data_IF_053265034499
#
_entry.id   IF_053265034499
#
_cell.length_a   1.000
_cell.length_b   1.000
_cell.length_c   1.000
_cell.angle_alpha   90.00
_cell.angle_beta   90.00
_cell.angle_gamma   90.00
#
_symmetry.space_group_name_H-M   'P 1'
#
loop_
_entity.id
_entity.type
_entity.pdbx_description
1 polymer ?
#
# COMPACT_ATOMS: atom_id res chain seq x y z
N UNK A 1 32.09 -10.18 12.88
CA UNK A 1 31.15 -9.14 12.21
C UNK A 1 29.53 -9.78 12.96
N UNK A 2 28.97 -8.45 13.33
CA UNK A 2 27.78 -9.14 14.12
C UNK A 2 26.58 -9.53 12.87
N UNK A 3 26.10 -10.81 12.56
CA UNK A 3 24.77 -10.86 12.35
C UNK A 3 23.71 -10.14 11.96
N UNK A 4 23.42 -9.73 13.16
CA UNK A 4 22.28 -8.20 13.40
C UNK A 4 23.05 -7.06 12.18
N UNK A 5 24.49 -6.76 12.00
CA UNK A 5 24.39 -5.42 11.66
C UNK A 5 24.31 -5.96 9.43
N UNK A 6 24.17 -7.01 9.90
CA UNK A 6 24.55 -7.08 8.33
C UNK A 6 23.42 -7.80 7.87
N UNK A 7 21.99 -8.25 8.75
CA UNK A 7 20.25 -7.90 8.14
C UNK A 7 19.59 -6.32 8.51
N UNK A 8 20.23 -6.03 9.72
CA UNK A 8 19.47 -5.06 10.18
C UNK A 8 20.09 -3.59 9.50
N UNK A 9 20.93 -3.65 8.90
CA UNK A 9 22.11 -2.30 8.64
C UNK A 9 23.11 -1.55 10.10
N UNK A 10 23.12 -0.53 9.48
CA UNK A 10 23.64 0.58 10.82
C UNK A 10 22.62 1.71 11.54
N UNK A 11 22.45 1.97 13.14
CA UNK A 11 21.07 2.07 13.19
C UNK A 11 21.60 3.69 12.93
N UNK A 12 20.40 4.80 12.55
CA UNK A 12 20.50 5.83 12.24
C UNK A 12 20.51 6.77 13.10
N UNK A 13 21.22 7.92 13.56
CA UNK A 13 21.05 8.78 14.41
C UNK A 13 19.74 9.54 14.06
N UNK A 14 19.22 10.47 15.21
CA UNK A 14 17.46 10.76 15.00
C UNK A 14 17.77 12.11 13.68
N UNK A 15 19.13 12.61 13.99
CA UNK A 15 19.66 13.51 13.43
C UNK A 15 19.90 13.49 12.07
N UNK A 16 20.40 12.19 11.89
CA UNK A 16 21.06 12.13 10.17
C UNK A 16 18.99 11.99 9.13
N UNK A 17 18.28 10.92 10.04
CA UNK A 17 16.83 10.73 9.44
C UNK A 17 16.00 12.11 9.03
N UNK A 18 15.97 13.36 10.00
CA UNK A 18 15.93 14.78 9.21
C UNK A 18 15.88 15.14 8.36
N UNK A 19 17.64 14.85 7.92
CA UNK A 19 18.26 15.76 6.73
C UNK A 19 17.71 14.90 5.22
N UNK A 20 17.68 13.86 5.27
CA UNK A 20 17.29 13.10 4.05
C UNK A 20 16.13 12.82 3.79
N UNK A 21 15.73 14.12 3.10
CA UNK A 21 14.14 13.76 2.40
C UNK A 21 14.59 13.69 0.57
N UNK A 22 13.40 11.94 1.14
CA UNK A 22 13.33 11.71 -0.45
C UNK A 22 12.93 12.71 -1.40
N UNK A 23 13.39 12.49 -2.95
CA UNK A 23 13.61 13.19 -4.03
C UNK A 23 12.01 12.62 -4.61
N UNK A 24 11.66 13.69 -5.64
CA UNK A 24 10.08 12.66 -5.77
C UNK A 24 10.25 11.86 -7.08
N UNK A 25 11.25 11.49 -7.28
CA UNK A 25 12.35 10.51 -8.43
C UNK A 25 12.15 9.02 -7.27
N UNK A 26 12.46 9.04 -6.38
CA UNK A 26 12.46 8.42 -5.53
C UNK A 26 11.21 8.01 -4.58
N UNK A 27 10.46 9.07 -4.67
CA UNK A 27 9.13 9.19 -3.74
C UNK A 27 8.43 8.20 -4.33
N UNK A 28 8.48 7.94 -6.05
CA UNK A 28 7.09 7.84 -6.93
C UNK A 28 7.35 6.18 -6.60
N UNK A 29 8.17 5.50 -6.87
CA UNK A 29 8.56 3.92 -6.38
C UNK A 29 8.10 3.72 -5.20
N UNK A 30 8.81 4.57 -4.03
CA UNK A 30 8.69 4.21 -2.41
C UNK A 30 7.29 4.22 -2.03
N UNK A 31 6.15 5.57 -2.39
CA UNK A 31 4.90 5.36 -1.64
C UNK A 31 3.56 5.55 -2.89
N UNK A 32 4.61 5.88 -3.90
CA UNK A 32 3.18 5.54 -5.13
C UNK A 32 2.85 3.95 -5.22
N UNK A 33 3.12 2.80 -5.09
CA UNK A 33 3.08 1.99 -5.42
C UNK A 33 2.14 1.21 -4.56
N UNK A 34 1.88 1.42 -3.48
CA UNK A 34 0.20 1.56 -2.49
C UNK A 34 -0.47 2.00 -3.24
N UNK A 35 -0.54 3.19 -3.31
CA UNK A 35 -1.48 4.04 -4.43
C UNK A 35 -2.33 3.88 -5.17
N UNK A 36 -1.29 3.25 -6.47
CA UNK A 36 -1.23 2.57 -7.88
C UNK A 36 -1.84 1.31 -7.33
N UNK A 37 -1.54 0.12 -6.38
CA UNK A 37 -1.82 -1.04 -5.96
C UNK A 37 -3.47 -1.10 -5.62
N UNK A 38 -3.96 0.02 -4.54
CA UNK A 38 -5.02 0.27 -4.50
C UNK A 38 -6.13 0.54 -5.62
N UNK A 39 -5.38 1.30 -5.88
CA UNK A 39 -6.44 2.01 -7.53
C UNK A 39 -6.80 1.02 -8.37
N UNK A 40 -5.45 0.13 -8.37
CA UNK A 40 -6.07 -1.68 -9.64
C UNK A 40 -6.88 -1.93 -8.98
N UNK A 41 -6.42 -2.52 -7.83
CA UNK A 41 -7.32 -3.78 -6.71
C UNK A 41 -9.17 -3.82 -6.35
N UNK A 42 -9.34 -2.24 -6.21
CA UNK A 42 -10.88 -1.63 -6.95
C UNK A 42 -11.39 -2.70 -7.91
N UNK A 43 -11.04 -1.79 -8.76
CA UNK A 43 -11.49 -2.14 -10.41
C UNK A 43 -11.20 -3.76 -10.76
N UNK A 44 -10.40 -4.23 -10.02
CA UNK A 44 -10.02 -5.42 -10.31
C UNK A 44 -10.94 -6.86 -9.66
N UNK A 45 -11.29 -6.34 -8.24
CA UNK A 45 -12.05 -6.89 -7.19
C UNK A 45 -13.63 -7.19 -7.79
N UNK A 46 -13.90 -5.90 -8.55
CA UNK A 46 -15.78 -5.43 -8.98
C UNK A 46 -15.56 -6.37 -10.17
N UNK A 47 -14.40 -6.88 -11.37
CA UNK A 47 -14.49 -7.31 -12.46
C UNK A 47 -14.70 -8.95 -11.99
N UNK A 48 -13.48 -9.08 -10.72
CA UNK A 48 -13.79 -10.79 -10.24
C UNK A 48 -15.43 -11.45 -9.70
N UNK A 49 -15.48 -10.34 -9.25
CA UNK A 49 -17.43 -10.71 -9.14
C UNK A 49 -18.28 -10.48 -10.13
N UNK A 50 -18.14 -9.95 -10.50
CA UNK A 50 -18.84 -9.14 -12.29
C UNK A 50 -18.93 -10.21 -13.28
N UNK A 51 -17.76 -10.71 -13.96
CA UNK A 51 -17.64 -11.56 -14.64
C UNK A 51 -18.67 -13.04 -14.40
N UNK A 52 -18.56 -13.52 -13.95
CA UNK A 52 -19.06 -14.75 -12.95
C UNK A 52 -20.90 -14.63 -13.46
N UNK A 53 -21.24 -13.05 -13.06
CA UNK A 53 -22.60 -12.73 -13.60
C UNK A 53 -23.02 -12.95 -14.87
N UNK A 54 -22.04 -13.33 -15.99
CA UNK A 54 -22.19 -13.01 -17.44
C UNK A 54 -22.72 -11.10 -17.98
N UNK A 55 -23.61 -11.30 -19.00
CA UNK A 55 -24.38 -10.45 -19.71
C UNK A 55 -24.92 -9.30 -18.93
N UNK A 56 -25.47 -9.80 -17.81
CA UNK A 56 -26.09 -8.88 -16.81
C UNK A 56 -24.90 -8.20 -15.58
N UNK A 57 -23.83 -8.83 -15.80
CA UNK A 57 -22.68 -8.21 -14.51
C UNK A 57 -21.95 -7.05 -15.15
N UNK A 58 -21.57 -7.43 -16.49
CA UNK A 58 -20.96 -6.39 -17.18
C UNK A 58 -22.08 -5.42 -18.14
N UNK A 59 -23.08 -5.49 -17.65
CA UNK A 59 -24.42 -4.15 -17.95
C UNK A 59 -23.79 -2.79 -16.84
N UNK A 60 -23.72 -3.95 -15.80
CA UNK A 60 -23.60 -3.08 -14.63
C UNK A 60 -21.75 -2.72 -14.44
N UNK A 61 -21.15 -3.16 -15.06
CA UNK A 61 -19.37 -2.75 -15.04
C UNK A 61 -19.16 -1.29 -15.44
N UNK A 62 -19.56 -0.72 -16.59
CA UNK A 62 -19.21 0.64 -16.84
C UNK A 62 -19.68 1.60 -15.62
N UNK A 63 -21.27 1.86 -14.96
CA UNK A 63 -21.10 2.53 -13.73
C UNK A 63 -20.52 2.52 -13.02
N UNK A 64 -19.67 0.88 -12.60
CA UNK A 64 -19.19 0.76 -10.73
C UNK A 64 -17.83 1.66 -11.34
N UNK A 65 -17.95 1.05 -12.28
CA UNK A 65 -15.93 1.69 -12.73
C UNK A 65 -16.45 3.46 -12.90
N UNK A 66 -17.14 4.33 -13.50
CA UNK A 66 -17.12 5.11 -12.95
C UNK A 66 -17.22 5.54 -11.55
N UNK A 67 -18.05 5.51 -11.19
CA UNK A 67 -18.21 5.62 -9.21
C UNK A 67 -16.67 5.55 -9.08
N UNK A 68 -15.93 4.15 -9.03
CA UNK A 68 -14.55 4.20 -8.50
C UNK A 68 -13.75 5.16 -9.19
N UNK A 69 -13.77 5.70 -10.29
CA UNK A 69 -12.25 6.73 -10.80
C UNK A 69 -13.57 8.22 -10.50
N UNK A 70 -14.98 8.27 -10.11
CA UNK A 70 -15.16 9.76 -9.46
C UNK A 70 -14.87 9.61 -8.00
N UNK A 71 -14.87 8.47 -7.19
CA UNK A 71 -14.28 8.50 -5.79
C UNK A 71 -12.65 8.62 -5.85
N UNK A 72 -12.12 8.49 -6.65
CA UNK A 72 -10.69 8.65 -6.92
C UNK A 72 -10.47 10.03 -7.08
N UNK A 73 -11.25 10.46 -7.88
CA UNK A 73 -10.79 12.24 -8.34
C UNK A 73 -11.64 12.59 -6.89
N UNK A 74 -12.32 12.66 -6.45
CA UNK A 74 -12.79 13.13 -4.80
C UNK A 74 -11.58 13.08 -4.14
N UNK A 75 -11.01 11.87 -4.03
CA UNK A 75 -9.77 11.71 -2.39
C UNK A 75 -8.39 12.27 -3.12
N UNK A 76 -8.32 12.06 -4.70
CA UNK A 76 -6.78 13.64 -5.05
C UNK A 76 -7.18 15.01 -4.57
N UNK A 77 -8.45 15.70 -5.07
CA UNK A 77 -8.84 16.87 -4.76
C UNK A 77 -8.41 16.63 -3.17
N UNK A 78 -8.73 16.48 -2.16
CA UNK A 78 -9.17 16.52 -0.85
C UNK A 78 -7.61 15.99 -0.22
N UNK A 79 -7.03 15.18 -0.83
CA UNK A 79 -5.76 15.30 -0.45
C UNK A 79 -4.90 16.40 -0.93
N UNK A 80 -4.87 16.60 -1.89
CA UNK A 80 -3.97 18.05 -2.55
C UNK A 80 -4.18 19.35 -1.79
N UNK A 81 -5.58 19.33 -1.05
CA UNK A 81 -5.67 20.19 -0.45
C UNK A 81 -5.16 19.83 0.97
N UNK A 82 -5.32 18.71 1.95
CA UNK A 82 -4.65 18.55 2.93
C UNK A 82 -3.08 18.44 3.11
N UNK A 83 -3.00 18.35 1.74
CA UNK A 83 -1.18 18.23 2.01
C UNK A 83 -0.67 19.83 1.99
N UNK A 84 -1.29 20.70 1.27
CA UNK A 84 -1.48 21.79 1.28
C UNK A 84 -1.00 22.74 2.72
N UNK A 85 -2.36 22.03 3.51
CA UNK A 85 -2.72 22.92 4.36
C UNK A 85 -1.60 22.12 5.55
N UNK A 86 -0.83 20.63 5.58
CA UNK A 86 0.10 20.30 6.62
C UNK A 86 1.05 19.70 6.21
N UNK A 87 1.78 20.78 5.45
CA UNK A 87 2.88 20.38 5.03
C UNK A 87 3.76 19.41 6.02
N UNK A 88 3.88 19.09 7.03
CA UNK A 88 4.73 18.26 8.68
C UNK A 88 4.14 16.98 7.90
N UNK A 89 5.07 16.30 8.05
CA UNK A 89 5.03 14.74 8.39
C UNK A 89 3.41 14.33 9.18
N UNK A 90 2.91 13.26 9.14
CA UNK A 90 2.55 12.78 9.95
C UNK A 90 0.91 12.33 9.40
N UNK A 91 0.71 13.12 7.87
CA UNK A 91 -0.45 12.17 7.26
C UNK A 91 -2.00 12.64 7.84
N UNK A 92 -2.70 10.93 7.94
CA UNK A 92 -3.96 11.24 8.73
C UNK A 92 -4.04 11.16 10.07
N UNK A 93 -3.10 10.80 10.89
CA UNK A 93 -2.71 10.85 12.26
C UNK A 93 -3.17 12.40 12.97
N UNK A 94 -1.95 12.81 11.75
CA UNK A 94 -1.87 14.74 12.53
C UNK A 94 -2.97 15.53 11.99
N UNK A 95 -3.42 15.20 11.28
CA UNK A 95 -5.30 15.62 10.91
C UNK A 95 -6.19 15.43 11.78
N UNK A 96 -6.21 13.98 12.42
CA UNK A 96 -7.30 14.30 13.23
C UNK A 96 -6.53 14.28 14.57
N UNK A 97 -5.32 14.26 14.79
CA UNK A 97 -4.67 14.78 16.37
C UNK A 97 -5.50 16.29 15.99
N UNK A 98 -5.12 17.31 15.36
CA UNK A 98 -5.19 18.71 15.19
C UNK A 98 -6.86 19.11 15.37
N UNK A 99 -7.26 18.51 14.74
CA UNK A 99 -9.10 18.65 13.81
C UNK A 99 -10.23 18.10 15.09
N UNK A 100 -9.65 16.96 15.73
CA UNK A 100 -10.86 15.71 16.53
C UNK A 100 -9.74 15.23 17.76
N UNK A 101 -8.88 15.79 18.17
CA UNK A 101 -8.43 15.35 18.92
C UNK A 101 -7.46 13.82 18.88
N UNK A 102 -6.81 13.65 20.67
CA UNK A 102 -6.49 12.13 20.32
C UNK A 102 -6.74 11.32 20.36
N UNK A 103 -8.28 10.95 20.83
CA UNK A 103 -8.90 9.63 20.64
C UNK A 103 -8.88 9.22 19.53
N UNK A 104 -9.45 10.53 18.87
CA UNK A 104 -9.78 10.45 17.01
C UNK A 104 -8.43 9.75 16.11
N UNK A 105 -7.32 10.60 16.33
CA UNK A 105 -5.73 10.19 15.63
C UNK A 105 -5.34 8.95 16.26
N UNK A 106 -5.78 8.05 17.54
CA UNK A 106 -5.49 6.97 17.68
C UNK A 106 -6.21 6.36 16.64
N UNK A 107 -7.32 6.23 16.77
CA UNK A 107 -8.71 5.13 15.81
C UNK A 107 -7.84 5.44 14.53
N UNK A 108 -7.27 6.86 14.05
CA UNK A 108 -6.77 6.52 12.68
C UNK A 108 -5.61 5.89 12.41
N UNK A 109 -4.84 6.04 13.61
CA UNK A 109 -3.27 5.40 13.25
C UNK A 109 -3.34 3.83 13.80
N UNK A 110 -4.42 3.90 14.51
CA UNK A 110 -5.29 1.90 13.99
C UNK A 110 -5.48 1.22 13.22
N UNK A 111 -6.33 2.34 12.35
CA UNK A 111 -6.93 2.13 11.17
C UNK A 111 -5.80 2.11 10.32
N UNK A 112 -4.87 2.77 9.73
CA UNK A 112 -4.05 3.04 9.14
C UNK A 112 -3.24 1.60 8.94
N UNK A 113 -2.98 1.13 10.38
CA UNK A 113 -2.08 0.08 11.05
C UNK A 113 -2.56 -1.23 10.14
N UNK A 114 -3.73 -1.63 10.28
CA UNK A 114 -4.66 -2.65 9.94
C UNK A 114 -4.64 -2.28 8.09
N UNK A 115 -4.82 -1.02 7.58
CA UNK A 115 -5.03 -0.92 6.04
C UNK A 115 -3.55 -1.33 5.17
N UNK A 116 -2.14 -1.13 6.40
CA UNK A 116 -1.01 -1.33 5.73
C UNK A 116 -1.15 -2.87 5.65
N UNK A 117 -1.20 -3.55 6.92
CA UNK A 117 -1.21 -5.55 6.89
C UNK A 117 -1.79 -5.94 6.06
N UNK A 118 -3.56 -5.11 5.57
CA UNK A 118 -3.88 -6.00 4.53
C UNK A 118 -3.30 -5.37 3.10
N UNK A 119 -2.76 -4.38 2.99
CA UNK A 119 -2.27 -3.97 1.97
C UNK A 119 -1.25 -4.96 1.33
N UNK A 120 -0.29 -4.98 1.79
CA UNK A 120 0.86 -6.24 1.79
C UNK A 120 0.14 -7.41 1.63
N UNK A 121 -0.78 -7.89 2.06
CA UNK A 121 -1.22 -9.08 2.31
C UNK A 121 -1.94 -9.59 0.71
N UNK A 122 -2.68 -8.19 0.80
CA UNK A 122 -3.69 -8.27 -0.66
C UNK A 122 -2.57 -8.11 -2.02
N UNK A 123 -1.91 -7.90 -1.87
CA UNK A 123 -0.64 -7.48 -2.67
C UNK A 123 0.40 -8.90 -3.44
N UNK A 124 0.33 -9.17 -2.09
CA UNK A 124 1.18 -10.58 -2.62
C UNK A 124 0.82 -11.52 -2.75
N UNK A 125 -1.24 -11.86 -2.36
CA UNK A 125 -1.54 -12.70 -3.11
C UNK A 125 -2.30 -12.62 -4.25
N UNK A 126 -2.51 -11.29 -4.51
CA UNK A 126 -2.79 -11.26 -6.14
C UNK A 126 -1.35 -10.95 -7.01
N UNK A 127 -0.12 -10.62 -6.53
CA UNK A 127 1.38 -10.54 -7.64
C UNK A 127 1.34 -12.55 -7.82
N UNK A 128 1.43 -13.09 -6.35
CA UNK A 128 1.23 -14.98 -6.35
C UNK A 128 0.33 -15.92 -7.31
N UNK A 129 -0.98 -15.17 -7.29
CA UNK A 129 -2.30 -15.37 -8.29
C UNK A 129 -1.50 -15.17 -9.64
N UNK A 130 -1.42 -13.94 -9.84
CA UNK A 130 -0.54 -14.04 -11.41
C UNK A 130 0.08 -14.66 -11.76
N UNK A 131 1.11 -15.27 -10.64
CA UNK A 131 2.69 -15.83 -11.22
C UNK A 131 1.72 -17.80 -11.13
N UNK A 132 1.27 -18.29 -10.70
CA UNK A 132 0.70 -18.96 -10.53
C UNK A 132 -0.50 -19.46 -11.89
N UNK A 133 -1.28 -18.50 -12.14
CA UNK A 133 -2.09 -18.60 -13.07
C UNK A 133 -0.99 -18.41 -15.00
N UNK A 134 0.14 -17.70 -14.93
CA UNK A 134 0.59 -17.82 -15.39
C UNK A 134 1.88 -19.07 -15.40
N UNK A 135 1.81 -19.87 -14.29
CA UNK A 135 3.06 -21.23 -14.93
C UNK A 135 2.09 -21.75 -14.00
N UNK A 136 1.02 -22.74 -13.84
CA UNK A 136 0.30 -23.29 -13.20
C UNK A 136 0.95 -24.56 -12.04
N UNK A 137 2.31 -24.92 -12.95
CA UNK A 137 2.77 -26.20 -12.11
C UNK A 137 3.47 -25.38 -10.56
N UNK A 138 3.50 -23.88 -10.21
CA UNK A 138 3.80 -23.36 -9.54
C UNK A 138 2.14 -23.12 -8.40
N UNK A 139 0.77 -23.85 -8.73
CA UNK A 139 0.05 -23.29 -7.98
C UNK A 139 0.54 -24.53 -6.33
N UNK A 140 0.77 -25.66 -6.50
CA UNK A 140 0.93 -26.44 -4.90
C UNK A 140 1.89 -25.64 -4.08
N UNK A 141 2.33 -24.11 -4.60
CA UNK A 141 3.00 -23.89 -3.32
C UNK A 141 2.56 -22.26 -3.47
N UNK A 142 1.92 -22.38 -3.98
CA UNK A 142 1.05 -21.30 -3.81
C UNK A 142 1.56 -20.11 -2.24
N UNK A 143 1.22 -20.73 -1.32
CA UNK A 143 1.28 -20.18 -0.14
C UNK A 143 3.03 -20.54 0.62
N UNK A 144 3.86 -21.05 0.53
CA UNK A 144 5.47 -20.69 0.38
C UNK A 144 5.71 -19.62 -0.48
N UNK A 145 5.15 -19.71 -1.86
CA UNK A 145 5.67 -18.00 -2.50
C UNK A 145 5.07 -17.56 -1.63
N UNK A 146 3.91 -17.03 -1.20
CA UNK A 146 3.27 -15.89 -0.52
C UNK A 146 4.23 -15.67 0.87
N UNK A 147 4.78 -16.84 1.47
CA UNK A 147 5.35 -16.37 2.58
C UNK A 147 7.04 -16.35 2.10
N UNK A 148 7.25 -17.06 1.55
CA UNK A 148 8.87 -16.70 1.18
C UNK A 148 8.70 -15.12 0.64
N UNK A 149 7.89 -14.83 0.01
CA UNK A 149 7.90 -13.10 -0.98
C UNK A 149 7.87 -12.38 0.66
N UNK A 150 6.69 -12.40 1.00
CA UNK A 150 6.20 -11.14 2.55
C UNK A 150 8.02 -11.72 3.31
N UNK A 151 8.24 -12.67 3.87
CA UNK A 151 10.13 -12.89 4.74
C UNK A 151 10.79 -11.69 3.42
N UNK A 152 11.02 -11.80 2.33
CA UNK A 152 11.77 -11.51 1.10
C UNK A 152 11.62 -9.85 1.59
N UNK A 153 10.54 -9.15 1.15
CA UNK A 153 10.31 -7.89 1.16
C UNK A 153 10.58 -7.60 2.98
N UNK A 154 10.43 -8.20 3.96
CA UNK A 154 10.33 -7.62 5.28
C UNK A 154 11.84 -7.75 5.81
N UNK A 155 12.81 -8.77 4.76
CA UNK A 155 14.39 -8.90 5.65
C UNK A 155 14.53 -7.10 4.73
N UNK A 156 14.40 -7.01 3.46
CA UNK A 156 14.78 -5.71 2.37
C UNK A 156 14.16 -4.61 3.15
N UNK A 157 13.09 -4.60 3.43
CA UNK A 157 12.40 -3.46 4.37
C UNK A 157 13.12 -3.00 5.34
N UNK A 158 13.81 -3.86 6.38
CA UNK A 158 14.39 -3.92 7.39
C UNK A 158 16.29 -3.36 7.38
N UNK A 159 16.35 -4.00 6.59
CA UNK A 159 18.08 -3.38 5.89
C UNK A 159 17.61 -1.68 5.93
N UNK A 160 16.64 -1.65 5.45
CA UNK A 160 16.27 0.08 4.83
C UNK A 160 16.75 0.19 3.70
N UNK A 161 16.74 1.50 3.23
CA UNK A 161 16.86 2.01 1.86
C UNK A 161 18.47 2.78 1.76
N UNK A 162 19.14 2.56 2.80
CA UNK A 162 20.67 2.99 3.22
C UNK A 162 21.84 2.81 2.80
N UNK A 163 22.13 2.08 1.81
CA UNK A 163 23.28 2.55 0.84
C UNK A 163 23.55 3.61 -0.20
#
# INVERSE_FOLDING_TARGET
MNIARLLLGRRLANREGAERKIGAFEGVPAMGLDSLGSSSYGPEAALAVMVPLGAAGLGVLGPVMAAIVALLAILYLSYRQTIAAYPSNGGAFTVARENLGTHASLLAAAALMIDYVLNVAVGISAGVGALTSAIPALHPWTLSLCLGILVLITLINLRGTMD
#
